data_IF_786235088591
#
_entry.id   IF_786235088591
#
_cell.length_a   1.000
_cell.length_b   1.000
_cell.length_c   1.000
_cell.angle_alpha   90.00
_cell.angle_beta   90.00
_cell.angle_gamma   90.00
#
_symmetry.space_group_name_H-M   'P 1'
#
loop_
_entity.id
_entity.type
_entity.pdbx_description
1 polymer ?
#
# COMPACT_ATOMS: atom_id res chain seq x y z
N UNK A 1 1.54 9.55 8.44
CA UNK A 1 0.32 10.28 9.07
C UNK A 1 -0.12 8.29 8.88
N UNK A 2 -1.26 8.39 9.69
CA UNK A 2 -1.57 6.58 9.76
C UNK A 2 -3.30 7.18 9.07
N UNK A 3 -3.61 5.56 8.56
CA UNK A 3 -5.30 6.06 7.81
C UNK A 3 -6.10 6.45 9.17
N UNK A 4 -6.81 7.49 8.50
CA UNK A 4 -7.93 8.25 9.45
C UNK A 4 -7.58 9.12 10.54
N UNK A 5 -6.17 9.63 10.38
CA UNK A 5 -5.43 10.88 10.92
C UNK A 5 -5.97 11.99 10.00
N UNK A 6 -5.81 13.44 10.80
CA UNK A 6 -5.39 14.39 9.61
C UNK A 6 -4.41 14.62 8.77
N UNK A 7 -4.20 15.10 7.94
CA UNK A 7 -3.06 15.04 7.09
C UNK A 7 -3.08 16.31 6.10
N UNK A 8 -2.85 17.43 6.76
CA UNK A 8 -2.79 19.01 6.61
C UNK A 8 -1.15 19.18 5.85
N UNK A 9 -0.78 20.11 5.12
CA UNK A 9 0.20 20.72 4.79
C UNK A 9 1.46 20.83 6.12
N UNK A 10 0.87 21.36 7.17
CA UNK A 10 1.48 22.07 8.11
C UNK A 10 2.39 20.95 9.17
N UNK A 11 1.04 19.47 9.00
CA UNK A 11 1.36 18.75 9.80
C UNK A 11 2.55 17.52 9.14
N UNK A 12 2.19 17.69 8.03
CA UNK A 12 3.82 17.24 6.45
C UNK A 12 5.10 17.77 7.00
N UNK A 13 4.92 18.97 7.18
CA UNK A 13 5.82 19.39 7.32
C UNK A 13 6.52 19.32 8.24
N UNK A 14 5.66 19.79 9.74
CA UNK A 14 6.26 19.15 11.16
C UNK A 14 7.23 17.77 10.88
N UNK A 15 6.47 17.08 10.64
CA UNK A 15 7.03 16.14 10.37
C UNK A 15 8.69 15.38 9.53
N UNK A 16 8.29 16.17 8.03
CA UNK A 16 9.92 16.19 7.91
C UNK A 16 10.80 17.18 8.68
N UNK A 17 10.71 18.34 9.32
CA UNK A 17 11.24 19.07 10.21
C UNK A 17 11.86 17.79 10.70
N UNK A 18 11.21 17.35 11.68
CA UNK A 18 11.46 16.43 12.59
C UNK A 18 12.52 14.98 12.23
N UNK A 19 12.16 14.61 11.02
CA UNK A 19 13.02 13.71 10.10
C UNK A 19 14.41 14.10 10.21
N UNK A 20 14.60 15.39 9.34
CA UNK A 20 15.89 15.87 9.09
C UNK A 20 16.48 16.30 10.00
N UNK A 21 16.02 17.10 11.72
CA UNK A 21 16.86 16.94 12.72
C UNK A 21 17.16 15.46 13.12
N UNK A 22 16.63 13.95 13.31
CA UNK A 22 16.64 13.27 13.72
C UNK A 22 17.46 12.55 12.72
N UNK A 23 17.60 12.89 11.35
CA UNK A 23 18.63 12.49 10.93
C UNK A 23 20.28 12.76 11.19
N UNK A 24 20.29 13.71 11.54
CA UNK A 24 21.27 14.91 12.04
C UNK A 24 21.77 14.13 13.49
N UNK A 25 20.48 14.04 14.02
CA UNK A 25 21.70 13.34 15.22
C UNK A 25 21.95 12.44 15.25
N UNK A 26 21.34 10.92 14.74
CA UNK A 26 21.70 10.19 14.43
C UNK A 26 23.00 9.73 13.65
N UNK A 27 23.37 10.56 12.34
CA UNK A 27 24.45 10.63 11.56
C UNK A 27 25.52 11.83 11.39
N UNK A 28 25.34 12.92 12.58
CA UNK A 28 26.13 14.07 12.35
C UNK A 28 25.51 14.66 11.23
N UNK A 29 25.44 14.49 9.94
CA UNK A 29 24.94 15.04 8.88
C UNK A 29 23.79 15.95 8.82
N UNK A 30 24.08 16.82 8.44
CA UNK A 30 23.30 17.95 8.64
C UNK A 30 22.20 18.55 6.83
N UNK A 31 21.61 17.46 6.71
CA UNK A 31 21.35 17.52 5.02
C UNK A 31 19.99 18.25 5.22
N UNK A 32 19.59 19.19 6.01
CA UNK A 32 18.82 19.96 5.83
C UNK A 32 19.22 21.16 5.04
N UNK A 33 19.96 21.54 4.91
CA UNK A 33 21.14 22.82 4.14
C UNK A 33 21.33 22.46 2.69
N UNK A 34 21.14 21.36 2.33
CA UNK A 34 21.58 20.73 0.86
C UNK A 34 20.58 20.05 -0.02
N UNK A 35 19.06 20.03 0.67
CA UNK A 35 17.82 19.75 -0.05
C UNK A 35 17.57 20.67 -1.12
N UNK A 36 17.75 20.11 -2.20
CA UNK A 36 17.37 21.43 -3.29
C UNK A 36 15.79 21.05 -3.96
N UNK A 37 15.33 20.00 -3.64
CA UNK A 37 13.86 19.65 -4.11
C UNK A 37 13.06 18.48 -2.52
N UNK A 38 12.11 18.76 -2.60
CA UNK A 38 11.20 17.51 -1.86
C UNK A 38 9.97 17.70 -1.90
N UNK A 39 9.43 16.50 -2.03
CA UNK A 39 8.12 15.75 -2.12
C UNK A 39 7.74 14.94 -0.99
N UNK A 40 6.89 15.61 -0.57
CA UNK A 40 6.40 14.77 1.19
C UNK A 40 5.09 14.26 0.57
N UNK A 41 4.95 12.60 0.94
CA UNK A 41 3.89 11.64 0.23
C UNK A 41 3.36 10.65 1.33
N UNK A 42 2.19 11.00 1.75
CA UNK A 42 1.32 10.41 2.70
C UNK A 42 0.23 9.84 2.09
N UNK A 43 -0.83 9.53 2.89
CA UNK A 43 -1.92 8.64 2.83
C UNK A 43 -3.14 9.24 1.68
N UNK A 44 -3.21 10.62 1.92
CA UNK A 44 -3.83 11.17 0.93
C UNK A 44 -3.32 11.48 -0.54
N UNK A 45 -1.85 11.22 -0.55
CA UNK A 45 -1.79 10.66 -2.14
C UNK A 45 -1.74 9.76 -2.64
N UNK A 46 -1.61 8.36 -1.50
CA UNK A 46 -1.79 7.32 -1.87
C UNK A 46 -3.42 7.10 -2.35
N UNK A 47 -4.32 7.72 -1.60
CA UNK A 47 -6.11 8.15 -2.14
C UNK A 47 -6.08 8.07 -3.21
N UNK A 48 -5.27 9.31 -3.59
CA UNK A 48 -5.49 10.44 -4.78
C UNK A 48 -4.92 9.51 -6.00
N UNK A 49 -3.87 9.38 -5.99
CA UNK A 49 -2.88 8.45 -7.25
C UNK A 49 -3.07 6.95 -7.02
N UNK A 50 -3.53 6.31 -6.31
CA UNK A 50 -3.53 4.68 -6.49
C UNK A 50 -5.10 4.11 -6.29
N UNK A 51 -5.60 4.94 -5.65
CA UNK A 51 -7.45 4.54 -5.17
C UNK A 51 -7.41 3.98 -4.23
N UNK A 52 -6.26 3.82 -3.29
CA UNK A 52 -5.86 3.10 -2.30
C UNK A 52 -6.77 3.19 -1.15
N UNK A 53 -7.34 1.96 -0.63
CA UNK A 53 -8.35 2.20 0.43
C UNK A 53 -8.06 2.49 2.08
N UNK A 54 -8.12 4.02 2.44
CA UNK A 54 -7.88 4.79 3.40
C UNK A 54 -6.20 5.44 3.01
N UNK A 55 -6.05 5.18 2.20
CA UNK A 55 -4.41 5.60 1.85
C UNK A 55 -3.00 4.69 2.29
N UNK A 56 -3.85 3.00 2.56
CA UNK A 56 -3.29 2.47 2.80
C UNK A 56 -1.71 2.37 1.58
N UNK A 57 -0.51 2.38 2.10
CA UNK A 57 0.78 1.59 1.12
C UNK A 57 1.00 0.05 1.17
N UNK A 58 0.09 -0.73 2.26
CA UNK A 58 0.29 -1.76 2.30
C UNK A 58 -1.06 -3.13 2.23
N UNK A 59 -1.88 -2.60 1.85
CA UNK A 59 -3.43 -3.26 2.33
C UNK A 59 -3.63 -3.51 2.97
N UNK A 60 -4.47 -4.74 3.69
CA UNK A 60 -4.52 -5.00 4.50
C UNK A 60 -3.62 -5.38 5.86
N UNK A 61 -3.84 -4.88 7.07
CA UNK A 61 -3.37 -5.20 8.21
C UNK A 61 -2.87 -6.99 8.38
N UNK A 62 -1.60 -6.78 9.27
CA UNK A 62 -1.39 -8.14 9.54
C UNK A 62 -2.17 -8.64 10.65
N UNK A 63 -2.74 -8.90 10.95
CA UNK A 63 -3.85 -9.43 12.34
C UNK A 63 -3.86 -10.70 11.77
N UNK A 64 -4.13 -11.46 12.54
CA UNK A 64 -3.90 -12.81 12.29
C UNK A 64 -5.36 -13.41 11.40
N UNK A 65 -6.79 -12.42 11.17
CA UNK A 65 -7.67 -12.64 10.98
C UNK A 65 -7.61 -11.74 9.53
N UNK A 66 -6.26 -11.31 8.84
CA UNK A 66 -6.49 -10.13 7.31
C UNK A 66 -5.03 -10.92 7.20
N UNK A 67 -4.64 -12.27 7.72
CA UNK A 67 -2.99 -12.74 7.04
C UNK A 67 -3.91 -14.08 6.31
N UNK A 68 -2.99 -14.76 5.30
CA UNK A 68 -2.98 -15.80 4.52
C UNK A 68 -4.61 -16.06 4.04
N UNK A 69 -5.12 -17.65 4.32
CA UNK A 69 -6.35 -18.07 4.42
C UNK A 69 -7.07 -17.16 4.64
N UNK A 70 -7.66 -16.11 5.85
CA UNK A 70 -8.60 -15.22 6.07
C UNK A 70 -8.47 -13.93 5.19
N UNK A 71 -7.36 -13.94 4.56
CA UNK A 71 -7.51 -12.74 3.24
C UNK A 71 -9.00 -12.56 2.18
N UNK A 72 -9.76 -11.48 2.03
CA UNK A 72 -10.61 -11.73 1.00
C UNK A 72 -10.09 -12.86 -0.51
N UNK A 73 -11.23 -13.32 -1.28
CA UNK A 73 -10.76 -14.57 -2.25
C UNK A 73 -10.81 -13.46 -3.50
N UNK A 74 -9.90 -13.71 -4.43
CA UNK A 74 -9.70 -13.11 -5.26
C UNK A 74 -10.93 -13.56 -6.75
N UNK A 75 -11.75 -14.38 -6.32
CA UNK A 75 -13.11 -14.17 -7.16
C UNK A 75 -14.54 -13.90 -6.31
N UNK A 76 -15.10 -13.15 -6.91
CA UNK A 76 -16.38 -12.38 -6.41
C UNK A 76 -17.23 -13.56 -5.90
N UNK A 77 -18.12 -13.73 -4.90
CA UNK A 77 -19.19 -14.32 -4.43
C UNK A 77 -20.50 -14.02 -5.00
N UNK A 78 -20.70 -13.10 -5.92
CA UNK A 78 -21.91 -12.25 -6.30
C UNK A 78 -22.20 -11.84 -7.98
N UNK A 79 -20.94 -11.95 -8.08
CA UNK A 79 -21.01 -11.42 -9.67
C UNK A 79 -19.80 -12.63 -10.56
N UNK A 80 -20.48 -13.42 -11.59
CA UNK A 80 -19.52 -14.62 -12.06
C UNK A 80 -18.85 -14.04 -13.11
N UNK A 81 -17.52 -14.67 -13.25
CA UNK A 81 -16.53 -14.11 -14.37
C UNK A 81 -15.91 -12.95 -13.86
N UNK A 82 -16.35 -12.24 -12.43
CA UNK A 82 -15.60 -10.92 -11.82
C UNK A 82 -14.36 -11.81 -10.46
N UNK A 83 -13.07 -11.07 -11.20
CA UNK A 83 -11.80 -11.33 -10.34
C UNK A 83 -11.23 -10.04 -9.92
N UNK A 84 -10.75 -10.40 -8.78
CA UNK A 84 -9.55 -9.39 -8.29
C UNK A 84 -8.02 -9.60 -7.81
N UNK A 85 -7.49 -9.07 -8.46
CA UNK A 85 -6.12 -9.48 -8.22
C UNK A 85 -5.42 -7.84 -7.30
N UNK A 86 -4.11 -8.08 -6.76
CA UNK A 86 -3.40 -6.62 -5.80
C UNK A 86 -3.21 -7.14 -4.31
N UNK A 87 -3.04 -6.22 -3.69
CA UNK A 87 -2.42 -6.32 -2.14
C UNK A 87 -3.27 -6.65 -1.32
N UNK A 88 -4.60 -6.39 -2.00
CA UNK A 88 -5.71 -6.74 -0.68
C UNK A 88 -5.98 -8.03 -0.73
N UNK A 89 -6.48 -8.65 -1.60
CA UNK A 89 -6.59 -10.42 -1.70
C UNK A 89 -5.65 -11.23 -1.76
N UNK A 90 -5.91 -12.76 -1.33
CA UNK A 90 -5.01 -13.44 -0.92
C UNK A 90 -4.21 -13.64 -2.78
N UNK A 91 -2.72 -13.94 -2.53
CA UNK A 91 -2.15 -14.30 -1.24
C UNK A 91 -1.45 -12.93 -0.54
N UNK A 92 -1.34 -11.64 -0.63
CA UNK A 92 -1.18 -10.88 0.55
C UNK A 92 -0.76 -9.35 -0.47
N UNK A 93 0.41 -8.79 0.17
CA UNK A 93 0.98 -7.60 -0.32
C UNK A 93 2.22 -8.11 -0.22
N UNK A 94 3.17 -6.90 -1.41
CA UNK A 94 4.07 -6.68 -2.08
C UNK A 94 4.34 -7.44 -3.36
N UNK A 95 5.77 -6.38 -4.14
CA UNK A 95 5.78 -6.81 -5.41
C UNK A 95 5.62 -8.48 -5.95
N UNK A 96 6.25 -9.33 -5.24
CA UNK A 96 6.05 -10.75 -5.21
C UNK A 96 4.58 -11.67 -4.96
N UNK A 97 3.94 -11.03 -3.94
CA UNK A 97 2.81 -11.30 -3.29
C UNK A 97 1.30 -11.32 -4.42
N UNK A 98 1.35 -9.69 -4.85
CA UNK A 98 0.82 -9.29 -6.24
C UNK A 98 0.72 -10.00 -7.78
N UNK A 99 2.28 -10.06 -7.82
CA UNK A 99 2.43 -10.86 -9.36
C UNK A 99 2.02 -12.52 -9.15
N UNK A 100 2.18 -12.88 -7.96
CA UNK A 100 1.73 -14.62 -7.32
C UNK A 100 -0.19 -14.79 -7.75
N UNK A 101 -0.59 -13.67 -6.89
CA UNK A 101 -1.75 -13.23 -6.62
C UNK A 101 -3.30 -13.68 -8.13
N UNK A 102 -1.89 -13.06 -9.04
CA UNK A 102 -2.04 -12.41 -10.67
C UNK A 102 -2.05 -13.69 -11.78
N UNK A 103 -0.80 -14.42 -11.33
CA UNK A 103 -0.86 -15.88 -12.19
C UNK A 103 -1.62 -16.82 -11.49
N UNK A 104 -2.15 -17.42 -10.45
CA UNK A 104 -2.93 -17.92 -10.10
C UNK A 104 -4.15 -17.79 -10.59
N UNK A 105 -5.23 -16.23 -10.35
CA UNK A 105 -6.02 -15.93 -11.38
C UNK A 105 -6.09 -16.04 -12.81
N UNK A 106 -4.95 -15.65 -13.10
CA UNK A 106 -4.43 -16.55 -14.77
C UNK A 106 -4.95 -17.89 -15.24
N UNK A 107 -4.04 -18.33 -14.31
CA UNK A 107 -4.35 -20.12 -14.50
C UNK A 107 -5.83 -20.56 -14.01
N UNK A 108 -6.58 -20.04 -12.94
CA UNK A 108 -8.22 -19.88 -12.60
C UNK A 108 -9.18 -19.74 -14.19
N UNK A 109 -8.57 -18.64 -14.59
CA UNK A 109 -9.55 -18.54 -15.40
C UNK A 109 -9.18 -18.94 -16.66
N UNK A 110 -8.23 -19.63 -17.25
CA UNK A 110 -7.80 -20.68 -18.41
C UNK A 110 -8.27 -21.75 -18.31
N UNK A 111 -8.33 -22.41 -17.03
CA UNK A 111 -8.87 -23.56 -16.82
C UNK A 111 -10.46 -23.64 -16.22
N UNK A 112 -10.80 -22.46 -15.81
CA UNK A 112 -12.34 -22.44 -16.38
C UNK A 112 -12.82 -22.45 -17.85
N UNK A 113 -12.61 -21.58 -18.26
CA UNK A 113 -12.60 -20.49 -19.59
C UNK A 113 -12.07 -21.00 -21.06
N UNK A 114 -10.80 -21.36 -20.71
CA UNK A 114 -9.80 -21.99 -21.64
C UNK A 114 -10.48 -23.27 -22.94
N UNK A 115 -10.49 -22.78 -23.73
CA UNK A 115 -11.04 -23.52 -24.68
C UNK A 115 -9.90 -24.42 -25.21
#
# INVERSE_FOLDING_TARGET
MAPGLADTDEQREEYFLHLVEHVKEVTGEDLGKDILVKRLYTHRDFIQDYHAYQGTALGLSHTLMQTAVFRPRHQSKQVKNLYYTGQYTHPGVGVPMVLIASELIAKDIQETYGR
#
